data_IF_717645639017
#
_entry.id   IF_717645639017
#
_cell.length_a   1.000
_cell.length_b   1.000
_cell.length_c   1.000
_cell.angle_alpha   90.00
_cell.angle_beta   90.00
_cell.angle_gamma   90.00
#
_symmetry.space_group_name_H-M   'P 1'
#
loop_
_entity.id
_entity.type
_entity.pdbx_description
1 polymer ?
#
# COMPACT_ATOMS: atom_id res chain seq x y z
N UNK A 1 -9.52 19.57 10.80
CA UNK A 1 -8.87 18.36 11.24
C UNK A 1 -9.03 16.90 10.50
N UNK A 2 -8.02 16.16 9.81
CA UNK A 2 -8.40 15.33 9.55
C UNK A 2 -8.47 13.77 11.11
N UNK A 3 -9.65 13.44 10.69
CA UNK A 3 -9.64 12.46 11.73
C UNK A 3 -8.90 11.23 11.61
N UNK A 4 -8.45 11.43 13.05
CA UNK A 4 -7.43 10.16 13.60
C UNK A 4 -7.96 9.17 13.56
N UNK A 5 -6.98 7.76 13.58
CA UNK A 5 -7.57 6.14 13.54
C UNK A 5 -7.08 5.48 14.90
N UNK A 6 -6.82 6.38 15.81
CA UNK A 6 -6.20 5.62 16.83
C UNK A 6 -4.61 4.86 16.85
N UNK A 7 -4.38 4.17 17.72
CA UNK A 7 -3.17 3.36 17.92
C UNK A 7 -3.40 2.40 17.59
N UNK A 8 -4.37 1.48 17.42
CA UNK A 8 -4.38 -0.24 17.64
C UNK A 8 -5.40 -0.19 16.71
N UNK A 9 -5.55 -1.50 15.68
CA UNK A 9 -6.49 -1.49 15.31
C UNK A 9 -8.18 -1.86 15.76
N UNK A 10 -8.27 -1.66 17.06
CA UNK A 10 -9.46 -1.83 17.81
C UNK A 10 -9.93 -0.28 18.18
N UNK A 11 -8.99 0.73 17.93
CA UNK A 11 -9.68 2.57 18.17
C UNK A 11 -9.95 2.13 16.70
N UNK A 12 -8.93 1.93 15.54
CA UNK A 12 -9.55 1.99 14.17
C UNK A 12 -10.81 1.64 13.68
N UNK A 13 -11.00 0.54 14.05
CA UNK A 13 -12.54 -0.20 13.59
C UNK A 13 -13.84 0.49 15.04
N UNK A 14 -13.25 1.28 16.18
CA UNK A 14 -14.36 1.89 16.81
C UNK A 14 -14.72 3.36 16.44
N UNK A 15 -13.48 3.95 15.58
CA UNK A 15 -13.90 4.96 15.14
C UNK A 15 -13.86 5.09 13.42
N UNK A 16 -14.55 3.98 12.91
CA UNK A 16 -15.00 3.84 11.66
C UNK A 16 -13.81 4.07 10.82
N UNK A 17 -12.20 4.01 10.93
CA UNK A 17 -11.50 4.14 9.96
C UNK A 17 -11.63 2.32 9.21
N UNK A 18 -10.85 2.67 7.99
CA UNK A 18 -10.96 1.26 6.92
C UNK A 18 -8.98 0.71 7.20
N UNK A 19 -8.68 -0.41 6.88
CA UNK A 19 -7.42 -0.57 6.84
C UNK A 19 -7.34 -0.56 5.10
N UNK A 20 -6.11 -0.18 5.03
CA UNK A 20 -6.01 -0.09 3.50
C UNK A 20 -4.49 -0.93 3.55
N UNK A 21 -4.66 -2.06 2.69
CA UNK A 21 -3.05 -2.73 2.73
C UNK A 21 -2.18 -1.80 1.85
N UNK A 22 -2.35 -1.44 0.55
CA UNK A 22 -1.39 -0.88 -0.16
C UNK A 22 -0.91 0.01 0.49
N UNK A 23 -0.85 0.66 1.25
CA UNK A 23 -0.53 1.73 2.65
C UNK A 23 -0.12 1.02 3.87
N UNK A 24 -0.66 -0.41 3.83
CA UNK A 24 -0.48 -0.27 5.50
C UNK A 24 -0.86 0.24 6.34
N UNK A 25 -1.80 1.16 6.41
CA UNK A 25 -2.63 2.57 7.47
C UNK A 25 -3.72 2.23 7.89
N UNK A 26 -4.05 2.76 8.64
CA UNK A 26 -5.76 2.73 9.08
C UNK A 26 -5.95 3.99 8.85
N UNK A 27 -7.02 4.37 7.44
CA UNK A 27 -7.43 5.58 6.76
C UNK A 27 -8.84 5.82 7.52
N UNK A 28 -9.22 7.08 7.60
CA UNK A 28 -11.22 7.69 8.29
C UNK A 28 -11.20 7.55 6.43
N UNK A 29 -12.78 7.46 6.54
CA UNK A 29 -13.62 7.42 5.65
C UNK A 29 -13.57 8.13 4.72
N UNK A 30 -13.28 9.53 5.24
CA UNK A 30 -13.30 11.02 4.09
C UNK A 30 -11.94 10.81 3.52
N UNK A 31 -10.81 9.88 3.79
CA UNK A 31 -9.63 9.65 3.45
C UNK A 31 -9.82 7.93 2.84
N UNK A 32 -10.62 7.20 2.42
CA UNK A 32 -10.49 5.95 1.74
C UNK A 32 -10.87 6.04 0.46
N UNK A 33 -9.73 5.21 -0.18
CA UNK A 33 -9.24 5.31 -1.65
C UNK A 33 -10.05 4.80 -2.68
N UNK A 34 -10.17 5.46 -3.67
CA UNK A 34 -10.51 4.82 -4.90
C UNK A 34 -10.77 3.25 -4.98
N UNK A 35 -12.19 2.80 -5.09
CA UNK A 35 -12.67 1.73 -5.02
C UNK A 35 -11.95 1.09 -5.94
N UNK A 36 -11.73 1.32 -7.25
CA UNK A 36 -10.94 0.94 -8.40
C UNK A 36 -9.49 0.36 -8.18
N UNK A 37 -8.88 1.77 -7.87
CA UNK A 37 -7.66 1.42 -7.20
C UNK A 37 -7.35 0.55 -6.27
N UNK A 38 -7.81 0.44 -5.60
CA UNK A 38 -8.17 -0.76 -4.72
C UNK A 38 -8.48 -2.22 -5.32
N UNK A 39 -9.52 -2.65 -6.24
CA UNK A 39 -9.53 -3.73 -7.10
C UNK A 39 -8.49 -3.74 -7.81
N UNK A 40 -7.46 -2.87 -8.51
CA UNK A 40 -6.83 -3.27 -9.26
C UNK A 40 -5.67 -4.02 -8.90
N UNK A 41 -4.99 -3.15 -7.14
CA UNK A 41 -4.02 -3.66 -6.70
C UNK A 41 -4.11 -4.97 -6.02
N UNK A 42 -5.52 -5.03 -5.59
CA UNK A 42 -5.71 -6.45 -5.09
C UNK A 42 -6.20 -7.69 -6.37
N UNK A 43 -6.03 -7.18 -7.42
CA UNK A 43 -6.63 -8.43 -8.25
C UNK A 43 -4.87 -8.28 -8.51
N UNK A 44 -4.13 -7.91 -8.49
CA UNK A 44 -2.73 -7.66 -8.72
C UNK A 44 -2.21 -8.79 -7.30
N UNK A 45 -2.73 -8.33 -6.06
CA UNK A 45 -1.92 -8.58 -4.67
C UNK A 45 -2.03 -10.16 -4.56
N UNK A 46 -3.68 -10.75 -5.09
CA UNK A 46 -4.17 -11.58 -4.96
C UNK A 46 -4.13 -12.91 -6.25
N UNK A 47 -3.07 -12.73 -7.38
CA UNK A 47 -2.98 -13.39 -8.47
C UNK A 47 -1.98 -14.72 -8.06
N UNK A 48 -2.96 -15.68 -8.15
CA UNK A 48 -2.42 -17.09 -7.71
C UNK A 48 -0.97 -17.43 -8.30
N UNK A 49 -0.54 -16.57 -9.42
CA UNK A 49 1.08 -16.86 -10.31
C UNK A 49 2.33 -16.13 -9.66
N UNK A 50 1.54 -15.24 -8.29
CA UNK A 50 2.67 -14.21 -7.08
C UNK A 50 3.81 -15.88 -6.39
N UNK A 51 4.73 -15.20 -6.22
CA UNK A 51 5.80 -15.60 -5.68
C UNK A 51 6.29 -15.03 -4.38
N UNK A 52 6.35 -15.42 -3.86
CA UNK A 52 6.58 -16.83 -3.07
C UNK A 52 4.83 -17.69 -2.92
N UNK A 53 3.73 -16.59 -2.79
CA UNK A 53 2.64 -16.75 -2.58
C UNK A 53 1.68 -15.46 -2.93
N UNK A 54 0.21 -15.50 -3.14
CA UNK A 54 -0.18 -14.28 -3.14
C UNK A 54 -0.42 -13.82 -1.43
N UNK A 55 -0.71 -12.40 -1.68
CA UNK A 55 -0.49 -12.13 -0.32
C UNK A 55 0.98 -12.07 0.60
N UNK A 56 1.81 -11.57 -0.19
CA UNK A 56 3.05 -12.36 0.61
C UNK A 56 3.51 -11.28 1.88
N UNK A 57 2.72 -11.14 2.62
CA UNK A 57 3.27 -9.88 4.18
C UNK A 57 3.78 -10.92 5.04
N UNK A 58 4.15 -10.56 5.94
CA UNK A 58 5.05 -11.73 7.13
C UNK A 58 5.24 -11.13 8.62
N UNK A 59 5.33 -11.53 9.45
CA UNK A 59 5.56 -10.86 11.22
C UNK A 59 6.86 -10.63 10.94
N UNK A 60 7.86 -12.04 10.57
CA UNK A 60 9.43 -11.31 10.76
C UNK A 60 10.31 -11.44 9.28
N UNK A 61 11.66 -10.78 8.88
CA UNK A 61 12.19 -10.65 8.17
C UNK A 61 12.66 -12.26 7.50
N UNK A 62 12.83 -13.31 8.12
CA UNK A 62 12.85 -14.75 7.57
C UNK A 62 11.75 -14.99 6.24
N UNK A 63 10.34 -14.15 6.96
CA UNK A 63 9.35 -14.62 5.87
C UNK A 63 8.68 -16.20 6.25
N UNK A 64 8.72 -16.40 7.49
CA UNK A 64 8.12 -17.68 7.88
C UNK A 64 6.92 -17.51 8.82
N UNK A 65 6.83 -16.41 9.23
CA UNK A 65 5.40 -16.13 9.69
C UNK A 65 4.50 -15.32 8.79
N UNK A 66 4.07 -15.80 8.26
CA UNK A 66 2.58 -15.39 7.23
C UNK A 66 1.26 -15.00 7.80
N UNK A 67 1.17 -13.49 7.15
CA UNK A 67 -0.03 -13.03 7.35
C UNK A 67 -0.98 -13.24 6.69
N UNK A 68 -2.42 -14.57 6.83
CA UNK A 68 -2.91 -14.67 5.77
C UNK A 68 -3.75 -13.93 5.02
N UNK A 69 -4.08 -13.01 5.47
CA UNK A 69 -4.71 -11.94 4.76
C UNK A 69 -4.72 -10.76 5.35
N UNK A 70 -5.61 -9.56 4.86
CA UNK A 70 -6.10 -8.24 5.05
C UNK A 70 -6.30 -7.65 6.63
N UNK A 71 -7.22 -9.04 7.18
CA UNK A 71 -7.51 -8.91 8.60
C UNK A 71 -6.80 -9.34 9.60
N UNK A 72 -5.52 -10.58 9.11
CA UNK A 72 -4.98 -10.72 10.25
C UNK A 72 -3.72 -10.03 9.95
N UNK A 73 -3.19 -9.00 8.82
CA UNK A 73 -2.46 -7.79 8.75
C UNK A 73 -2.50 -6.46 9.81
N UNK A 74 -3.98 -6.86 9.77
CA UNK A 74 -4.19 -4.99 10.24
C UNK A 74 -4.81 -4.88 11.47
N UNK A 75 -4.35 -6.26 12.20
CA UNK A 75 -4.68 -6.61 13.53
C UNK A 75 -2.93 -7.35 14.07
N UNK A 76 -1.77 -6.94 13.64
CA UNK A 76 -0.45 -7.28 13.32
C UNK A 76 -0.14 -6.31 13.90
N UNK A 77 0.95 -6.39 15.43
CA UNK A 77 1.00 -5.44 16.38
C UNK A 77 2.91 -5.60 15.52
N UNK A 78 3.49 -4.29 15.70
CA UNK A 78 4.90 -4.79 14.49
C UNK A 78 5.52 -4.03 13.37
N UNK A 79 6.52 -4.65 12.99
CA UNK A 79 6.90 -4.88 11.62
C UNK A 79 6.11 -5.58 10.13
N UNK A 80 5.99 -4.83 9.10
CA UNK A 80 5.21 -5.95 8.24
C UNK A 80 6.70 -6.33 7.18
N UNK A 81 7.38 -7.71 7.17
CA UNK A 81 8.07 -7.94 6.32
C UNK A 81 7.13 -8.20 4.70
N UNK A 82 7.58 -7.78 3.73
CA UNK A 82 7.02 -8.18 2.17
C UNK A 82 7.97 -8.55 1.25
N UNK A 83 7.91 -8.97 0.07
CA UNK A 83 8.84 -9.64 -0.92
C UNK A 83 8.99 -7.89 -1.74
N UNK A 84 10.61 -7.77 -2.49
CA UNK A 84 11.05 -7.13 -3.07
C UNK A 84 9.49 -6.77 -4.44
N UNK A 85 9.05 -7.92 -4.67
CA UNK A 85 8.13 -7.55 -6.07
C UNK A 85 7.20 -6.68 -5.42
N UNK A 86 6.37 -6.94 -4.31
CA UNK A 86 5.64 -6.35 -3.95
C UNK A 86 5.64 -4.92 -3.41
N UNK A 87 6.95 -4.62 -2.66
CA UNK A 87 7.16 -3.43 -2.48
C UNK A 87 7.59 -2.34 -3.51
N UNK A 88 7.65 -2.67 -5.10
CA UNK A 88 8.05 -2.47 -6.11
C UNK A 88 6.83 -1.68 -6.83
N UNK A 89 5.92 -2.95 -6.32
CA UNK A 89 4.46 -3.15 -7.33
C UNK A 89 3.64 -2.35 -6.67
N UNK A 90 3.66 -1.81 -5.26
CA UNK A 90 2.62 -1.02 -4.72
C UNK A 90 3.24 0.76 -5.09
N UNK A 91 4.08 0.87 -4.91
CA UNK A 91 5.38 2.27 -5.43
C UNK A 91 4.80 2.16 -6.79
N UNK A 92 4.34 1.27 -7.73
CA UNK A 92 4.47 1.95 -9.51
C UNK A 92 2.51 1.61 -9.51
N UNK A 93 1.91 1.63 -8.30
CA UNK A 93 0.60 1.91 -8.37
C UNK A 93 0.32 3.28 -7.61
N UNK A 94 1.07 3.40 -6.95
CA UNK A 94 0.89 5.16 -5.89
C UNK A 94 0.46 5.97 -7.23
N UNK A 95 1.32 6.25 -8.49
CA UNK A 95 0.61 7.32 -9.57
C UNK A 95 -0.99 7.39 -9.61
N UNK A 96 -1.24 6.08 -10.26
CA UNK A 96 -2.96 5.49 -10.61
C UNK A 96 -3.88 6.04 -9.19
N UNK A 97 -3.05 6.17 -8.00
CA UNK A 97 -3.73 6.04 -7.18
C UNK A 97 -4.46 7.67 -6.70
N UNK A 98 -3.35 8.28 -6.81
CA UNK A 98 -3.48 9.72 -6.67
C UNK A 98 -3.89 10.29 -7.76
N UNK A 99 -3.62 10.07 -9.20
CA UNK A 99 -4.35 10.69 -9.98
C UNK A 99 -5.74 10.59 -10.36
N UNK A 100 -6.31 9.52 -9.76
CA UNK A 100 -7.76 9.00 -9.08
C UNK A 100 -8.48 10.08 -7.98
N UNK A 101 -7.57 9.75 -7.04
CA UNK A 101 -7.93 10.43 -5.99
C UNK A 101 -8.56 11.98 -6.28
N UNK A 102 -7.23 12.59 -7.18
CA UNK A 102 -6.99 14.07 -6.97
C UNK A 102 -8.39 14.21 -7.72
N UNK A 103 -8.57 13.83 -9.35
CA UNK A 103 -9.14 14.35 -10.09
C UNK A 103 -10.67 13.81 -9.80
N UNK A 104 -11.41 12.90 -8.83
CA UNK A 104 -12.22 13.37 -8.23
C UNK A 104 -12.92 14.05 -7.00
N UNK A 105 -11.40 14.92 -6.72
CA UNK A 105 -11.60 15.70 -5.94
C UNK A 105 -11.81 15.40 -3.96
N UNK A 106 -11.44 14.07 -4.24
CA UNK A 106 -11.10 13.32 -3.15
C UNK A 106 -9.64 13.93 -1.90
N UNK A 107 -9.90 13.50 -0.79
CA UNK A 107 -8.82 13.80 0.43
C UNK A 107 -8.06 12.69 -0.26
N UNK A 108 -6.33 13.01 -0.14
CA UNK A 108 -5.53 12.44 -0.12
C UNK A 108 -4.85 12.39 1.03
N UNK A 109 -4.69 10.49 1.41
CA UNK A 109 -4.18 10.51 2.68
C UNK A 109 -2.70 10.61 3.08
N UNK A 110 -2.28 10.57 4.41
CA UNK A 110 -0.80 11.44 4.59
C UNK A 110 0.14 10.25 4.25
N UNK A 111 0.60 9.38 4.19
CA UNK A 111 0.86 8.72 3.29
C UNK A 111 1.40 8.77 1.53
N UNK A 112 0.36 9.23 0.92
CA UNK A 112 0.40 9.28 -0.21
C UNK A 112 0.67 11.05 -0.51
N UNK A 113 0.24 11.42 0.57
CA UNK A 113 0.26 13.25 0.48
C UNK A 113 2.22 13.64 0.82
N UNK A 114 2.68 12.60 1.38
CA UNK A 114 4.23 13.06 1.22
C UNK A 114 4.85 12.98 0.99
N UNK A 115 5.90 13.79 0.82
CA UNK A 115 6.92 14.22 -0.73
C UNK A 115 7.91 13.27 -0.37
N UNK A 116 8.39 12.74 0.72
CA UNK A 116 9.79 11.98 1.08
C UNK A 116 9.13 10.86 1.09
N UNK A 117 8.25 10.16 0.88
CA UNK A 117 7.64 8.91 0.34
C UNK A 117 7.63 8.66 -0.77
N UNK A 118 7.18 9.89 -1.86
CA UNK A 118 7.10 10.08 -3.08
C UNK A 118 8.20 9.79 -3.77
N UNK A 119 9.23 10.77 -2.92
CA UNK A 119 10.61 10.56 -3.42
C UNK A 119 11.17 9.06 -3.46
N UNK A 120 11.07 8.18 -2.22
CA UNK A 120 11.67 7.38 -2.15
C UNK A 120 11.16 6.17 -2.73
N UNK A 121 10.15 6.24 -3.21
CA UNK A 121 8.87 5.07 -3.76
C UNK A 121 9.69 5.13 -5.42
N UNK A 122 9.57 6.69 -5.98
CA UNK A 122 9.86 6.52 -7.35
C UNK A 122 11.64 6.57 -7.45
N UNK A 123 12.82 6.99 -6.42
CA UNK A 123 13.88 6.83 -6.48
C UNK A 123 14.53 5.47 -6.52
N UNK A 124 13.47 4.33 -5.83
CA UNK A 124 13.28 2.62 -6.00
C UNK A 124 13.27 2.58 -7.69
N UNK A 125 12.13 2.78 -7.98
CA UNK A 125 11.60 2.41 -10.05
C UNK A 125 13.15 3.25 -10.46
N UNK A 126 13.40 3.94 -10.22
CA UNK A 126 14.34 4.81 -11.09
C UNK A 126 15.47 3.86 -10.85
N UNK A 127 16.06 3.64 -9.82
CA UNK A 127 17.44 2.50 -9.51
C UNK A 127 17.12 1.33 -10.12
N UNK A 128 15.73 0.37 -10.46
CA UNK A 128 16.32 -0.60 -10.66
C UNK A 128 16.11 -0.59 -12.70
N UNK A 129 15.54 0.43 -13.03
CA UNK A 129 15.77 0.44 -14.80
C UNK A 129 17.16 1.50 -14.87
N UNK A 130 17.71 1.90 -14.51
CA UNK A 130 19.20 2.38 -14.80
C UNK A 130 20.17 1.33 -15.81
N UNK A 131 19.67 1.07 -17.29
CA UNK A 131 20.55 0.38 -18.12
C UNK A 131 20.79 0.99 -19.69
N UNK A 132 20.25 2.53 -19.04
CA UNK A 132 20.93 3.29 -20.69
C UNK A 132 19.95 2.71 -21.83
N UNK A 133 19.23 2.02 -22.07
CA UNK A 133 18.35 2.14 -23.32
C UNK A 133 17.08 2.98 -23.57
N UNK A 134 17.41 3.38 -24.64
CA UNK A 134 16.57 4.29 -25.96
C UNK A 134 15.25 4.07 -25.60
N UNK A 135 14.45 5.18 -25.11
CA UNK A 135 13.29 4.80 -25.43
C UNK A 135 12.57 5.78 -26.29
N UNK A 136 11.57 5.56 -27.10
CA UNK A 136 10.76 6.69 -27.96
C UNK A 136 10.04 7.55 -26.86
N UNK A 137 9.94 8.24 -26.34
CA UNK A 137 9.21 8.77 -25.37
C UNK A 137 8.09 10.02 -26.26
#
# INVERSE_FOLDING_TARGET
>A
PVPDCGENAADAIAKGCHFDVQTSAWVPEACRNDPKTVAEYNEWLWDPARKPRPFPYFADEAGQIWLQNEEVMSKHEGLVWTTWEEHLTHCAFMPRRYMRTWSQGRRIDHKMGNSEHARHCSGMLVNLVKNGMIYNA
#
